data_IF_527239123968
#
_entry.id   IF_527239123968
#
_cell.length_a   1.000
_cell.length_b   1.000
_cell.length_c   1.000
_cell.angle_alpha   90.00
_cell.angle_beta   90.00
_cell.angle_gamma   90.00
#
_symmetry.space_group_name_H-M   'P 1'
#
loop_
_entity.id
_entity.type
_entity.pdbx_description
1 polymer ?
#
# COMPACT_ATOMS: atom_id res chain seq x y z
N UNK A 1 7.91 44.79 -31.77
CA UNK A 1 8.50 43.39 -31.00
C UNK A 1 7.82 42.18 -30.19
N UNK A 2 6.86 41.53 -30.57
CA UNK A 2 6.40 40.23 -30.05
C UNK A 2 6.67 39.72 -28.68
N UNK A 3 5.88 39.79 -27.46
CA UNK A 3 7.20 39.18 -26.45
C UNK A 3 6.61 37.38 -26.67
N UNK A 4 7.83 36.83 -27.07
CA UNK A 4 8.04 35.27 -26.78
C UNK A 4 6.87 34.91 -25.79
N UNK A 5 6.16 34.02 -25.69
CA UNK A 5 5.14 33.24 -24.96
C UNK A 5 6.18 32.39 -23.64
N UNK A 6 6.28 32.38 -22.76
CA UNK A 6 7.05 32.01 -22.16
C UNK A 6 6.33 30.20 -21.81
N UNK A 7 6.99 29.57 -22.52
CA UNK A 7 6.27 28.01 -22.28
C UNK A 7 6.34 27.79 -20.80
N UNK A 8 5.41 28.13 -20.08
CA UNK A 8 4.73 27.54 -18.94
C UNK A 8 4.77 26.14 -19.09
N UNK A 9 5.44 25.36 -18.29
CA UNK A 9 4.93 23.89 -18.02
C UNK A 9 4.37 23.95 -17.05
N UNK A 10 2.92 24.18 -17.09
CA UNK A 10 2.00 24.05 -16.40
C UNK A 10 1.67 22.57 -16.31
N UNK A 11 2.02 22.02 -15.61
CA UNK A 11 2.54 20.38 -15.31
C UNK A 11 0.82 19.79 -14.70
N UNK A 12 -0.04 19.69 -15.64
CA UNK A 12 -1.55 19.33 -16.05
C UNK A 12 -1.56 18.45 -14.22
N UNK A 13 -2.26 18.16 -13.61
CA UNK A 13 -2.14 17.24 -12.55
C UNK A 13 -2.63 16.31 -13.01
N UNK A 14 -2.40 15.10 -12.89
CA UNK A 14 -3.29 13.84 -12.99
C UNK A 14 -4.06 13.23 -11.78
N UNK A 15 -5.21 12.78 -12.22
CA UNK A 15 -5.27 11.95 -11.21
C UNK A 15 -5.22 10.40 -10.70
N UNK A 16 -4.77 10.46 -9.15
CA UNK A 16 -3.98 9.01 -8.63
C UNK A 16 -4.44 8.10 -9.30
N UNK A 17 -3.61 7.06 -10.48
CA UNK A 17 -3.82 5.58 -10.75
C UNK A 17 -3.36 5.10 -9.83
N UNK A 18 -3.99 4.07 -9.97
CA UNK A 18 -3.36 2.69 -9.46
C UNK A 18 -2.03 2.37 -9.47
N UNK A 19 -1.12 2.16 -9.26
CA UNK A 19 0.21 1.74 -10.11
C UNK A 19 0.53 0.66 -10.33
N UNK A 20 -0.47 -0.15 -10.26
CA UNK A 20 0.03 -1.84 -10.88
C UNK A 20 -1.25 -2.49 -11.75
N UNK A 21 -0.56 -3.10 -12.32
CA UNK A 21 -1.53 -3.43 -14.27
C UNK A 21 -2.86 -4.44 -13.18
N UNK A 22 -3.31 -4.77 -12.42
CA UNK A 22 -4.47 -5.44 -11.81
C UNK A 22 -5.06 -4.90 -10.41
N UNK A 23 -4.53 -3.87 -10.25
CA UNK A 23 -4.56 -2.64 -9.10
C UNK A 23 -4.83 -3.13 -7.66
N UNK A 24 -3.57 -3.77 -7.30
CA UNK A 24 -3.67 -4.67 -5.86
C UNK A 24 -2.66 -3.62 -5.17
N UNK A 25 -3.26 -3.87 -3.74
CA UNK A 25 -3.25 -3.17 -2.47
C UNK A 25 -1.88 -4.28 -2.00
N UNK A 26 -1.12 -3.55 -0.86
CA UNK A 26 0.23 -4.09 -0.31
C UNK A 26 -0.82 -3.98 1.27
N UNK A 27 -1.29 -5.17 1.79
CA UNK A 27 -1.59 -4.86 3.21
C UNK A 27 -0.13 -5.90 3.59
N UNK A 28 -0.40 -5.07 5.19
CA UNK A 28 0.98 -5.03 6.05
C UNK A 28 -0.29 -5.84 7.81
N UNK A 29 0.16 -6.83 8.02
CA UNK A 29 -0.41 -7.30 9.10
C UNK A 29 0.71 -7.33 10.73
N UNK A 30 0.38 -6.51 11.54
CA UNK A 30 1.60 -6.70 12.63
C UNK A 30 0.16 -6.84 14.11
N UNK A 31 -0.15 -7.65 14.19
CA UNK A 31 -0.99 -8.39 15.56
C UNK A 31 -0.41 -8.55 16.42
N UNK A 32 -0.82 -8.30 17.75
CA UNK A 32 -0.51 -9.00 19.36
C UNK A 32 -2.09 -9.06 20.02
N UNK A 33 -2.04 -9.90 20.64
CA UNK A 33 -3.06 -10.46 21.27
C UNK A 33 -2.73 -11.76 22.44
N UNK A 34 -2.98 -11.52 23.68
CA UNK A 34 -2.56 -12.35 24.72
C UNK A 34 -0.60 -12.76 24.66
N UNK A 35 0.23 -12.43 24.11
CA UNK A 35 1.65 -12.54 24.14
C UNK A 35 1.89 -13.34 22.82
N UNK A 36 1.16 -13.47 21.91
CA UNK A 36 0.85 -13.94 20.33
C UNK A 36 1.14 -13.04 19.47
N UNK A 37 2.09 -13.25 18.75
CA UNK A 37 1.89 -12.57 17.57
C UNK A 37 2.01 -12.65 15.85
N UNK A 38 0.90 -11.76 15.18
CA UNK A 38 1.14 -12.31 13.84
C UNK A 38 1.80 -11.30 12.71
N UNK A 39 2.48 -11.20 12.17
CA UNK A 39 3.53 -10.90 11.29
C UNK A 39 2.87 -11.16 9.95
N UNK A 40 2.02 -10.51 8.62
CA UNK A 40 2.55 -10.90 7.79
C UNK A 40 2.65 -9.83 6.60
N UNK A 41 2.86 -10.04 5.07
CA UNK A 41 2.80 -8.95 4.44
C UNK A 41 2.34 -9.76 2.98
N UNK A 42 1.55 -9.16 2.48
CA UNK A 42 0.67 -10.04 1.46
C UNK A 42 0.20 -8.64 0.34
N UNK A 43 -0.49 -9.03 -0.68
CA UNK A 43 -0.77 -8.66 -1.51
C UNK A 43 -2.77 -8.60 -1.57
N UNK A 44 -3.58 -7.53 -1.70
CA UNK A 44 -5.04 -7.87 -1.96
C UNK A 44 -5.60 -7.13 -3.16
N UNK A 45 -6.60 -7.71 -3.68
CA UNK A 45 -7.51 -6.88 -4.76
C UNK A 45 -8.48 -6.07 -3.61
N UNK A 46 -8.86 -5.19 -3.91
CA UNK A 46 -9.35 -4.01 -3.38
C UNK A 46 -10.77 -3.94 -3.71
N UNK A 47 -11.07 -4.87 -5.26
CA UNK A 47 -12.41 -5.08 -6.04
C UNK A 47 -13.50 -6.38 -5.05
N UNK A 48 -11.87 -7.26 -4.34
CA UNK A 48 -12.57 -8.29 -3.54
C UNK A 48 -13.64 -7.97 -2.47
N UNK A 49 -15.17 -8.63 -2.12
CA UNK A 49 -15.62 -8.50 -1.54
C UNK A 49 -15.59 -8.42 -0.02
N UNK A 50 -16.09 -7.62 1.24
CA UNK A 50 -15.99 -8.00 2.84
C UNK A 50 -15.83 -9.53 3.14
N UNK A 51 -16.63 -10.38 2.62
CA UNK A 51 -16.95 -11.83 2.69
C UNK A 51 -15.52 -12.53 2.71
N UNK A 52 -14.81 -12.19 0.93
CA UNK A 52 -13.58 -12.89 0.96
C UNK A 52 -12.35 -12.23 2.43
N UNK A 53 -12.37 -11.06 2.49
CA UNK A 53 -11.85 -10.70 3.86
C UNK A 53 -11.77 -11.47 5.18
N UNK A 54 -13.04 -11.99 5.10
CA UNK A 54 -13.73 -12.66 6.45
C UNK A 54 -13.53 -13.97 6.17
N UNK A 55 -13.78 -14.55 5.37
CA UNK A 55 -13.12 -15.84 4.80
C UNK A 55 -11.41 -15.90 4.50
N UNK A 56 -10.68 -15.19 4.35
CA UNK A 56 -8.98 -15.58 4.41
C UNK A 56 -8.68 -15.61 5.65
N UNK A 57 -9.44 -14.61 6.61
CA UNK A 57 -9.44 -14.09 8.28
C UNK A 57 -9.50 -15.44 9.14
N UNK A 58 -10.58 -16.04 8.96
CA UNK A 58 -10.47 -17.20 9.58
C UNK A 58 -10.10 -18.73 9.01
N UNK A 59 -9.72 -18.84 7.84
CA UNK A 59 -8.45 -19.65 7.24
C UNK A 59 -7.24 -19.46 7.79
N UNK A 60 -6.88 -18.19 7.74
CA UNK A 60 -5.29 -17.79 8.23
C UNK A 60 -5.12 -18.11 10.07
N UNK A 61 -6.16 -17.92 10.66
CA UNK A 61 -6.20 -18.53 12.15
C UNK A 61 -6.45 -19.57 12.17
N UNK A 62 -6.77 -20.21 11.61
CA UNK A 62 -6.91 -21.76 11.43
C UNK A 62 -5.93 -23.03 11.12
N UNK A 63 -5.17 -22.17 9.98
CA UNK A 63 -3.87 -22.62 9.14
C UNK A 63 -2.83 -22.31 10.58
N UNK A 64 -2.94 -21.08 10.71
CA UNK A 64 -1.90 -20.51 11.72
C UNK A 64 -1.73 -21.13 13.34
N UNK A 65 -2.80 -21.80 13.86
CA UNK A 65 -3.27 -22.09 14.72
C UNK A 65 -3.71 -21.36 15.78
N UNK A 66 -4.07 -19.60 15.84
CA UNK A 66 -4.17 -18.61 16.10
C UNK A 66 -5.25 -18.62 17.17
N UNK A 67 -5.61 -18.10 18.19
CA UNK A 67 -6.68 -17.35 18.68
C UNK A 67 -7.82 -17.23 17.92
N UNK A 68 -8.96 -17.52 18.00
CA UNK A 68 -9.88 -17.26 17.76
C UNK A 68 -10.12 -15.36 17.34
N UNK A 69 -9.88 -14.42 18.45
CA UNK A 69 -9.83 -12.91 18.66
C UNK A 69 -8.95 -12.85 17.41
N UNK A 70 -7.97 -13.45 16.80
CA UNK A 70 -6.71 -12.86 15.24
C UNK A 70 -8.18 -12.65 14.53
N UNK A 71 -9.22 -13.25 13.93
CA UNK A 71 -10.31 -13.46 12.78
C UNK A 71 -10.78 -11.92 13.06
N UNK A 72 -11.46 -11.26 13.99
CA UNK A 72 -11.75 -10.22 13.83
C UNK A 72 -10.65 -9.11 13.67
N UNK A 73 -9.33 -8.85 14.21
CA UNK A 73 -8.69 -8.17 13.89
C UNK A 73 -7.69 -7.99 12.99
N UNK A 74 -7.63 -9.37 12.26
CA UNK A 74 -7.12 -9.48 11.00
C UNK A 74 -8.15 -8.53 9.77
N UNK A 75 -9.20 -9.48 10.26
CA UNK A 75 -10.69 -8.62 9.07
C UNK A 75 -10.34 -7.12 8.91
N UNK A 76 -10.65 -6.21 10.35
CA UNK A 76 -10.66 -5.12 10.48
C UNK A 76 -8.91 -4.36 9.88
N UNK A 77 -7.57 -4.60 10.31
CA UNK A 77 -6.86 -4.42 9.75
C UNK A 77 -6.37 -3.97 8.16
N UNK A 78 -7.14 -5.33 7.44
CA UNK A 78 -7.19 -5.39 6.28
C UNK A 78 -8.18 -4.43 5.79
N UNK A 79 -9.51 -4.38 5.88
CA UNK A 79 -10.14 -3.87 5.71
C UNK A 79 -10.07 -1.74 5.65
N UNK A 80 -9.58 -1.80 6.73
CA UNK A 80 -9.12 -0.35 7.10
C UNK A 80 -8.13 0.11 6.31
N UNK A 81 -6.96 -0.79 6.03
CA UNK A 81 -5.93 -0.26 4.57
C UNK A 81 -6.30 -0.30 3.41
N UNK A 82 -7.59 -1.05 3.39
CA UNK A 82 -8.56 -0.74 2.29
C UNK A 82 -8.99 0.72 1.82
N UNK A 83 -9.57 0.76 3.04
CA UNK A 83 -10.66 2.09 2.88
C UNK A 83 -9.40 3.43 2.63
N UNK A 84 -8.27 3.07 3.48
CA UNK A 84 -7.17 4.01 3.46
C UNK A 84 -6.39 4.40 1.81
N UNK A 85 -6.32 3.22 1.42
CA UNK A 85 -6.60 3.02 -0.37
C UNK A 85 -7.18 3.98 -0.80
N UNK A 86 -8.68 3.70 -0.63
CA UNK A 86 -9.63 3.65 -1.39
C UNK A 86 -9.44 5.51 -1.34
N UNK A 87 -9.33 6.19 -0.35
CA UNK A 87 -9.59 7.39 0.21
C UNK A 87 -8.37 8.34 -0.89
N UNK A 88 -7.81 7.58 -0.88
CA UNK A 88 -6.27 8.13 -2.31
C UNK A 88 -7.05 8.34 -4.18
N UNK A 89 -7.98 7.63 -4.14
CA UNK A 89 -9.10 7.64 -5.47
C UNK A 89 -9.46 8.74 -6.05
N UNK A 90 -8.69 8.98 -6.94
CA UNK A 90 -9.35 10.67 -7.55
C UNK A 90 -8.76 11.97 -6.90
N UNK A 91 -7.73 11.90 -6.25
CA UNK A 91 -6.67 13.09 -5.79
C UNK A 91 -5.59 13.27 -7.17
N UNK A 92 -5.94 14.50 -6.67
CA UNK A 92 -4.81 15.41 -7.92
C UNK A 92 -3.58 15.19 -7.54
N UNK A 93 -2.32 14.19 -8.21
CA UNK A 93 -1.16 14.18 -8.66
C UNK A 93 -0.75 15.14 -9.30
N UNK A 94 0.66 15.18 -8.89
CA UNK A 94 1.46 15.93 -10.14
C UNK A 94 2.54 15.60 -10.32
N UNK A 95 2.42 15.10 -11.94
CA UNK A 95 3.47 14.61 -12.73
C UNK A 95 4.57 15.73 -12.99
N UNK A 96 5.76 15.50 -12.16
CA UNK A 96 6.71 16.25 -12.31
C UNK A 96 7.63 14.84 -11.78
N UNK A 97 9.01 14.65 -13.14
CA UNK A 97 9.78 14.18 -13.12
C UNK A 97 10.79 14.12 -11.67
N UNK A 98 10.86 13.02 -10.64
CA UNK A 98 11.48 13.43 -9.19
C UNK A 98 11.96 12.25 -9.19
N UNK A 99 13.38 11.39 -9.25
CA UNK A 99 13.61 10.63 -8.63
C UNK A 99 13.80 10.86 -7.41
N UNK A 100 13.55 9.75 -6.82
CA UNK A 100 13.42 9.80 -5.28
C UNK A 100 13.92 8.74 -4.64
N UNK A 101 15.13 8.44 -3.85
CA UNK A 101 15.65 7.10 -3.40
C UNK A 101 14.57 6.68 -2.45
N UNK A 102 14.53 5.26 -2.72
CA UNK A 102 13.94 4.27 -2.10
C UNK A 102 14.83 3.40 -1.38
N UNK A 103 14.24 3.17 -0.13
CA UNK A 103 15.47 2.57 0.86
C UNK A 103 14.69 1.36 0.68
N UNK A 104 15.50 -0.06 0.58
CA UNK A 104 14.65 -1.40 1.09
C UNK A 104 15.31 -2.24 1.99
N UNK A 105 14.70 -2.00 2.72
CA UNK A 105 15.03 -2.69 4.41
C UNK A 105 14.53 -4.12 4.47
N UNK A 106 14.76 -5.19 4.24
CA UNK A 106 14.02 -6.47 3.96
C UNK A 106 14.30 -7.84 4.81
N UNK A 107 13.73 -8.00 6.22
CA UNK A 107 14.09 -9.33 6.69
C UNK A 107 13.05 -10.43 6.55
N UNK A 108 13.78 -11.67 6.69
CA UNK A 108 13.25 -13.10 6.10
C UNK A 108 14.21 -13.50 7.36
N UNK A 109 13.28 -13.98 8.40
CA UNK A 109 14.19 -15.20 9.43
C UNK A 109 15.56 -14.51 9.41
N UNK A 110 16.56 -15.18 9.54
CA UNK A 110 17.93 -14.41 9.56
C UNK A 110 18.31 -13.94 8.21
N UNK A 111 17.74 -13.48 6.96
CA UNK A 111 18.33 -13.04 5.94
C UNK A 111 17.98 -11.80 6.27
N UNK A 112 19.02 -10.40 6.25
CA UNK A 112 18.27 -8.97 5.85
C UNK A 112 19.33 -8.77 4.56
N UNK A 113 17.87 -8.31 3.86
CA UNK A 113 18.25 -7.50 2.75
C UNK A 113 18.49 -5.85 2.43
N UNK A 114 19.63 -5.10 2.22
CA UNK A 114 19.56 -3.81 2.66
C UNK A 114 20.10 -2.97 1.13
N UNK A 115 18.89 -2.52 0.74
CA UNK A 115 19.16 -1.93 -0.90
C UNK A 115 19.11 -0.08 -0.82
N UNK A 116 18.77 0.39 -1.62
CA UNK A 116 18.64 2.08 -2.22
C UNK A 116 19.15 2.23 -3.74
N UNK A 117 17.72 2.18 -4.38
CA UNK A 117 17.90 2.55 -5.62
C UNK A 117 16.88 4.44 -6.20
N UNK A 118 16.79 4.92 -7.68
CA UNK A 118 16.58 6.05 -7.45
C UNK A 118 15.47 5.45 -7.60
N UNK A 119 13.82 5.66 -7.84
CA UNK A 119 12.52 5.96 -8.72
C UNK A 119 11.72 7.02 -9.11
N UNK A 120 11.74 6.92 -10.49
CA UNK A 120 10.79 8.20 -10.61
C UNK A 120 9.43 7.91 -10.33
N UNK A 121 9.26 9.19 -9.05
CA UNK A 121 8.23 9.39 -8.48
C UNK A 121 7.10 10.08 -9.12
N UNK A 122 5.71 9.86 -9.19
CA UNK A 122 4.82 11.22 -9.34
C UNK A 122 4.05 11.65 -7.77
N UNK A 123 4.48 13.16 -8.30
CA UNK A 123 4.35 13.61 -6.97
C UNK A 123 2.51 13.64 -6.12
N UNK A 124 2.63 12.93 -4.59
CA UNK A 124 2.58 13.33 -3.17
C UNK A 124 2.60 12.40 -2.52
N UNK A 125 3.80 11.32 -2.04
CA UNK A 125 3.63 11.21 -0.94
C UNK A 125 4.55 11.73 0.57
N UNK A 126 3.83 12.93 0.47
CA UNK A 126 4.21 13.66 1.72
C UNK A 126 3.47 14.40 2.57
N UNK A 127 2.85 13.64 3.76
CA UNK A 127 2.27 14.63 4.65
C UNK A 127 2.50 12.96 5.65
#
# INVERSE_FOLDING_TARGET
>A
MKPHSAWSYAKTPVKFKIPTADNLVPIRLDIEIDGQRLRDAFIWNPSDPDTEVALFAKRTVKDLKLPPAFVTQIAQSIQSQLAEFRSYEGQDMFTGEKFVPIKLDLRVNHTLVKDQFLWVSVQNWRT
#
